data_IF_433149995627
#
_entry.id   IF_433149995627
#
_cell.length_a   1.000
_cell.length_b   1.000
_cell.length_c   1.000
_cell.angle_alpha   90.00
_cell.angle_beta   90.00
_cell.angle_gamma   90.00
#
_symmetry.space_group_name_H-M   'P 1'
#
loop_
_entity.id
_entity.type
_entity.pdbx_description
1 polymer ?
#
# COMPACT_ATOMS: atom_id res chain seq x y z
N UNK A 1 40.22 -88.63 -13.17
CA UNK A 1 39.97 -88.51 -11.97
C UNK A 1 40.01 -86.33 -11.86
N UNK A 2 38.91 -86.32 -11.19
CA UNK A 2 38.61 -84.40 -11.20
C UNK A 2 38.43 -83.92 -12.18
N UNK A 3 36.58 -83.40 -12.57
CA UNK A 3 36.29 -81.58 -12.71
C UNK A 3 36.66 -81.99 -14.33
N UNK A 4 35.48 -81.28 -15.12
CA UNK A 4 34.20 -80.66 -14.83
C UNK A 4 32.97 -80.69 -15.75
N UNK A 5 31.73 -80.30 -15.96
CA UNK A 5 30.90 -79.76 -15.18
C UNK A 5 29.63 -79.86 -15.38
N UNK A 6 28.28 -79.06 -14.66
CA UNK A 6 27.16 -78.08 -14.88
C UNK A 6 26.28 -78.50 -15.96
N UNK A 7 25.04 -78.43 -15.37
CA UNK A 7 23.74 -78.27 -16.44
C UNK A 7 23.19 -77.16 -16.64
N UNK A 8 22.36 -76.98 -17.73
CA UNK A 8 21.88 -76.18 -18.15
C UNK A 8 20.77 -74.92 -17.48
N UNK A 9 20.46 -74.36 -18.11
CA UNK A 9 18.81 -73.15 -18.00
C UNK A 9 17.76 -74.14 -18.81
N UNK A 10 16.72 -73.79 -18.54
CA UNK A 10 15.77 -72.61 -19.40
C UNK A 10 14.67 -71.80 -18.77
N UNK A 11 14.61 -70.85 -19.04
CA UNK A 11 13.47 -69.97 -19.19
C UNK A 11 12.37 -69.71 -18.05
N UNK A 12 11.67 -68.62 -17.60
CA UNK A 12 10.62 -67.43 -18.97
C UNK A 12 11.10 -66.22 -18.33
N UNK A 13 10.80 -64.92 -19.23
CA UNK A 13 10.34 -63.58 -18.73
C UNK A 13 9.45 -63.35 -19.47
N UNK A 14 8.93 -62.28 -19.08
CA UNK A 14 8.96 -60.73 -18.94
C UNK A 14 8.39 -59.92 -18.52
N UNK A 15 9.16 -59.26 -18.64
CA UNK A 15 7.68 -57.24 -18.26
C UNK A 15 8.77 -56.27 -17.17
N UNK A 16 9.22 -55.40 -18.68
CA UNK A 16 10.05 -54.22 -18.16
C UNK A 16 8.94 -53.07 -18.72
N UNK A 17 8.58 -52.03 -18.57
CA UNK A 17 8.38 -51.08 -18.69
C UNK A 17 9.28 -49.92 -18.08
N UNK A 18 10.47 -49.36 -19.46
CA UNK A 18 11.02 -48.42 -18.78
C UNK A 18 10.08 -46.99 -19.09
N UNK A 19 10.42 -46.12 -17.59
CA UNK A 19 9.83 -45.05 -17.93
C UNK A 19 11.08 -44.11 -17.73
N UNK A 20 11.78 -43.23 -18.62
CA UNK A 20 13.06 -42.68 -18.76
C UNK A 20 12.40 -41.00 -18.02
N UNK A 21 13.72 -40.78 -16.70
CA UNK A 21 13.22 -39.97 -15.72
C UNK A 21 14.84 -39.50 -15.74
N UNK A 22 14.83 -38.64 -17.26
CA UNK A 22 15.43 -37.63 -17.83
C UNK A 22 15.56 -36.21 -16.57
N UNK A 23 16.63 -36.04 -15.26
CA UNK A 23 16.17 -35.17 -14.79
C UNK A 23 16.81 -33.60 -15.64
N UNK A 24 16.07 -33.24 -16.69
CA UNK A 24 16.86 -31.97 -16.76
C UNK A 24 16.38 -30.73 -15.67
N UNK A 25 17.85 -31.02 -14.89
CA UNK A 25 17.91 -29.40 -14.62
C UNK A 25 18.14 -28.62 -15.04
N UNK A 26 16.77 -27.29 -15.72
CA UNK A 26 17.00 -26.28 -16.27
C UNK A 26 16.76 -24.96 -14.91
N UNK A 27 17.89 -24.84 -14.59
CA UNK A 27 18.63 -23.66 -13.90
C UNK A 27 18.11 -22.61 -14.70
N UNK A 28 16.78 -22.03 -14.27
CA UNK A 28 16.34 -20.76 -14.80
C UNK A 28 16.72 -19.56 -13.68
N UNK A 29 18.14 -18.83 -14.24
CA UNK A 29 18.32 -17.78 -13.43
C UNK A 29 18.22 -16.82 -13.74
N UNK A 30 16.34 -16.60 -14.15
CA UNK A 30 15.86 -15.73 -14.05
C UNK A 30 15.82 -14.44 -13.80
N UNK A 31 16.28 -13.46 -14.20
CA UNK A 31 16.58 -12.11 -13.07
C UNK A 31 15.65 -11.67 -13.86
N UNK A 32 14.75 -12.14 -12.87
CA UNK A 32 13.14 -11.01 -12.44
C UNK A 32 13.60 -9.72 -11.88
N UNK A 33 13.91 -8.41 -12.43
CA UNK A 33 13.78 -7.26 -12.12
C UNK A 33 13.56 -6.51 -10.90
N UNK A 34 14.01 -6.62 -9.78
CA UNK A 34 12.97 -6.02 -9.10
C UNK A 34 11.93 -5.30 -8.70
N UNK A 35 10.37 -5.49 -8.15
CA UNK A 35 9.13 -4.17 -8.29
C UNK A 35 10.42 -2.67 -8.05
N UNK A 36 10.93 -2.62 -7.31
CA UNK A 36 11.83 -1.90 -7.49
C UNK A 36 12.50 -0.85 -8.37
N UNK A 37 13.37 -1.57 -9.27
CA UNK A 37 14.06 -1.45 -10.22
C UNK A 37 13.07 -1.64 -11.84
N UNK A 38 11.93 -1.87 -11.94
CA UNK A 38 11.34 -1.77 -12.79
C UNK A 38 10.19 -0.42 -12.72
N UNK A 39 9.73 0.11 -11.58
CA UNK A 39 9.53 1.30 -10.72
C UNK A 39 10.77 2.63 -10.89
N UNK A 40 12.06 2.53 -10.84
CA UNK A 40 13.38 3.47 -11.18
C UNK A 40 13.36 3.16 -12.95
N UNK A 41 12.93 2.29 -13.63
CA UNK A 41 12.94 2.48 -14.72
C UNK A 41 11.79 3.06 -15.92
N UNK A 42 10.75 2.92 -14.57
CA UNK A 42 9.27 3.56 -15.23
C UNK A 42 9.28 4.74 -14.91
N UNK A 43 10.20 5.50 -13.52
CA UNK A 43 9.86 6.62 -13.30
C UNK A 43 11.14 7.18 -14.13
N UNK A 44 11.70 7.11 -14.61
CA UNK A 44 13.20 7.91 -15.53
C UNK A 44 12.25 7.88 -16.82
N UNK A 45 11.62 6.96 -16.97
CA UNK A 45 10.80 7.15 -18.60
C UNK A 45 9.41 8.44 -18.45
N UNK A 46 9.00 7.75 -17.53
CA UNK A 46 7.77 9.22 -16.76
C UNK A 46 7.76 10.39 -16.67
N UNK A 47 8.92 10.94 -16.55
CA UNK A 47 9.98 12.26 -16.30
C UNK A 47 9.62 13.36 -18.02
N UNK A 48 9.27 12.35 -18.68
CA UNK A 48 8.91 12.83 -19.82
C UNK A 48 7.56 12.91 -20.38
N UNK A 49 6.56 12.41 -19.79
CA UNK A 49 5.08 12.62 -19.79
C UNK A 49 3.93 13.12 -18.59
N UNK A 50 4.01 14.72 -18.78
CA UNK A 50 2.91 14.88 -17.33
C UNK A 50 2.18 16.33 -18.53
N UNK A 51 0.66 16.00 -18.96
CA UNK A 51 -0.09 17.40 -19.71
C UNK A 51 -1.31 16.89 -18.81
N UNK A 52 -2.28 18.03 -18.20
CA UNK A 52 -3.64 18.56 -17.87
C UNK A 52 -4.47 17.62 -17.63
N UNK A 53 -4.52 17.09 -16.12
CA UNK A 53 -5.70 17.06 -15.68
C UNK A 53 -5.77 18.00 -14.46
N UNK A 54 -5.68 19.29 -14.64
CA UNK A 54 -5.78 20.35 -13.28
C UNK A 54 -6.97 21.04 -13.44
N UNK A 55 -8.08 21.38 -14.76
CA UNK A 55 -9.29 21.77 -14.83
C UNK A 55 -10.39 21.18 -15.16
N UNK A 56 -11.57 20.78 -14.82
CA UNK A 56 -12.99 20.43 -15.03
C UNK A 56 -13.38 19.29 -13.58
N UNK A 57 -13.54 19.26 -12.15
CA UNK A 57 -14.54 19.21 -11.31
C UNK A 57 -14.50 19.70 -10.18
N UNK A 58 -15.26 20.60 -10.67
CA UNK A 58 -15.82 21.57 -8.91
C UNK A 58 -17.11 21.06 -8.18
N UNK A 59 -18.14 20.63 -9.05
CA UNK A 59 -20.01 20.57 -8.64
C UNK A 59 -20.19 19.24 -8.42
N UNK A 60 -19.45 18.19 -7.82
CA UNK A 60 -20.41 16.87 -7.84
C UNK A 60 -19.98 15.55 -6.90
N UNK A 61 -18.38 15.96 -5.97
CA UNK A 61 -17.98 15.00 -5.06
C UNK A 61 -18.07 15.66 -3.95
N UNK A 62 -18.65 17.18 -3.05
CA UNK A 62 -18.22 17.63 -2.11
C UNK A 62 -18.91 16.89 -0.68
N UNK A 63 -19.62 16.33 -1.32
CA UNK A 63 -20.78 16.05 -0.15
C UNK A 63 -20.21 14.77 0.85
N UNK A 64 -18.99 14.29 1.30
CA UNK A 64 -18.99 12.81 1.70
C UNK A 64 -16.84 13.30 2.70
N UNK A 65 -16.45 14.90 2.75
CA UNK A 65 -15.27 14.89 3.11
C UNK A 65 -15.97 15.59 4.50
N UNK A 66 -16.87 15.90 4.99
CA UNK A 66 -17.83 16.40 6.23
C UNK A 66 -18.05 17.71 6.41
N UNK A 67 -19.16 18.29 6.74
CA UNK A 67 -19.77 19.10 7.02
C UNK A 67 -21.35 19.18 6.54
N UNK A 68 -22.22 19.45 6.99
CA UNK A 68 -24.08 18.73 6.99
C UNK A 68 -23.85 20.53 6.25
N UNK A 69 -25.35 20.47 5.52
CA UNK A 69 -25.71 21.65 5.38
C UNK A 69 -26.58 22.51 6.42
N UNK A 70 -26.13 24.09 6.21
CA UNK A 70 -26.75 24.79 6.90
C UNK A 70 -27.82 24.95 5.90
N UNK A 71 -29.46 24.75 7.11
CA UNK A 71 -30.42 25.48 7.17
C UNK A 71 -30.92 26.40 7.52
N UNK A 72 -31.76 27.44 7.24
CA UNK A 72 -32.29 28.78 7.95
C UNK A 72 -32.87 28.93 9.50
N UNK A 73 -32.78 29.84 9.61
CA UNK A 73 -32.98 29.92 11.57
C UNK A 73 -34.38 30.22 11.61
N UNK A 74 -34.76 29.51 12.41
CA UNK A 74 -35.72 30.13 13.77
C UNK A 74 -35.51 29.83 15.09
N UNK A 75 -35.62 30.99 16.13
CA UNK A 75 -35.37 31.35 17.63
C UNK A 75 -35.35 30.66 18.65
N UNK A 76 -34.55 30.68 19.14
CA UNK A 76 -34.28 30.01 20.75
C UNK A 76 -33.30 29.68 21.52
N UNK A 77 -32.36 30.38 22.25
CA UNK A 77 -31.31 30.31 23.41
C UNK A 77 -31.59 29.39 24.48
N UNK A 78 -31.12 28.97 25.33
CA UNK A 78 -29.45 29.08 25.59
C UNK A 78 -29.27 27.72 26.57
N UNK A 79 -27.43 27.89 26.32
CA UNK A 79 -26.26 28.52 26.11
C UNK A 79 -25.45 27.60 25.69
N UNK A 80 -23.97 28.10 25.44
CA UNK A 80 -22.91 27.12 24.75
C UNK A 80 -22.25 26.47 25.77
N UNK A 81 -22.19 25.34 25.35
CA UNK A 81 -20.82 24.53 25.48
C UNK A 81 -19.83 23.90 24.51
N UNK A 82 -18.74 23.80 24.46
CA UNK A 82 -18.11 23.34 23.89
C UNK A 82 -17.39 21.90 23.60
N UNK A 83 -17.93 21.58 21.86
CA UNK A 83 -17.72 20.61 21.98
C UNK A 83 -16.34 19.48 21.54
N UNK A 84 -15.47 19.51 22.71
CA UNK A 84 -14.36 18.97 22.83
C UNK A 84 -14.64 17.24 22.80
N UNK A 85 -13.87 17.21 21.31
CA UNK A 85 -14.06 15.36 21.21
C UNK A 85 -13.22 14.63 22.21
N UNK A 86 -13.67 13.80 22.73
CA UNK A 86 -13.34 12.98 24.02
C UNK A 86 -13.74 11.83 23.80
N UNK A 87 -12.28 10.94 24.49
CA UNK A 87 -12.79 9.45 24.47
C UNK A 87 -13.18 8.60 25.05
N UNK A 88 -14.57 7.78 24.70
CA UNK A 88 -15.46 7.30 24.83
C UNK A 88 -15.38 5.81 26.46
N UNK A 89 -14.25 6.21 27.17
CA UNK A 89 -13.86 5.58 28.62
C UNK A 89 -14.33 6.22 30.06
N UNK A 90 -15.13 7.48 30.12
CA UNK A 90 -15.25 8.01 31.56
C UNK A 90 -16.66 7.95 31.49
N UNK A 91 -17.50 7.33 31.05
CA UNK A 91 -19.08 6.90 31.50
C UNK A 91 -19.46 5.72 32.14
N UNK A 92 -18.56 5.01 32.43
CA UNK A 92 -18.89 3.55 32.97
C UNK A 92 -18.56 3.80 34.59
N UNK A 93 -18.97 4.69 35.19
CA UNK A 93 -18.68 4.71 36.86
C UNK A 93 -19.31 5.11 37.74
N UNK A 94 -20.90 5.84 37.35
CA UNK A 94 -21.66 6.27 38.01
C UNK A 94 -23.08 6.58 37.56
N UNK A 95 -23.40 5.08 37.35
CA UNK A 95 -25.01 4.19 37.87
C UNK A 95 -24.91 3.45 38.67
N UNK A 96 -23.88 2.76 39.05
CA UNK A 96 -24.44 1.80 40.38
C UNK A 96 -23.73 1.94 41.64
N UNK A 97 -24.94 2.80 41.87
CA UNK A 97 -24.74 2.99 43.28
C UNK A 97 -26.14 3.12 44.09
N UNK A 98 -27.23 2.55 43.15
CA UNK A 98 -28.53 2.30 44.17
C UNK A 98 -29.61 1.45 43.51
N UNK A 99 -29.00 0.52 44.40
CA UNK A 99 -29.82 -0.85 44.35
C UNK A 99 -29.37 -1.55 45.42
N UNK A 100 -29.48 -2.04 46.62
CA UNK A 100 -29.15 -3.13 47.17
C UNK A 100 -30.99 -3.42 47.60
N UNK A 101 -31.24 -4.61 47.71
CA UNK A 101 -31.93 -5.34 48.61
C UNK A 101 -32.98 -6.23 47.45
N UNK A 102 -32.64 -7.52 47.70
CA UNK A 102 -33.19 -8.72 46.92
C UNK A 102 -32.45 -9.60 47.03
N UNK A 103 -32.64 -10.33 48.24
CA UNK A 103 -32.43 -12.03 48.13
C UNK A 103 -32.94 -12.84 47.30
N UNK A 104 -32.61 -13.69 46.50
CA UNK A 104 -33.28 -14.80 45.24
C UNK A 104 -31.90 -15.77 44.41
N UNK A 105 -31.92 -16.61 45.17
CA UNK A 105 -31.61 -17.99 44.50
C UNK A 105 -30.31 -18.03 43.26
N UNK A 106 -29.09 -18.28 43.50
CA UNK A 106 -28.17 -18.70 42.38
C UNK A 106 -28.75 -19.82 41.91
N UNK A 107 -29.59 -20.04 41.08
CA UNK A 107 -29.69 -21.03 40.24
C UNK A 107 -28.95 -20.68 38.44
N UNK A 108 -27.68 -21.27 38.29
CA UNK A 108 -26.83 -20.94 37.25
C UNK A 108 -27.44 -21.68 35.83
N UNK A 109 -27.66 -20.36 35.35
CA UNK A 109 -27.21 -20.18 33.67
C UNK A 109 -26.08 -20.52 33.26
N UNK A 110 -25.79 -22.03 33.25
CA UNK A 110 -24.61 -22.42 32.80
C UNK A 110 -24.96 -22.59 31.50
N UNK A 111 -25.06 -21.78 30.36
CA UNK A 111 -25.12 -22.31 29.11
C UNK A 111 -24.28 -22.77 28.69
N UNK A 112 -24.16 -24.35 27.82
CA UNK A 112 -23.87 -25.17 28.12
C UNK A 112 -22.33 -24.63 27.07
N UNK A 113 -21.00 -25.01 27.53
CA UNK A 113 -20.17 -24.49 26.60
C UNK A 113 -20.17 -25.07 25.52
N UNK A 114 -19.81 -24.25 23.93
CA UNK A 114 -19.80 -24.97 23.02
C UNK A 114 -18.91 -25.66 22.82
N UNK A 115 -18.82 -26.87 22.34
CA UNK A 115 -17.81 -28.00 22.12
C UNK A 115 -17.13 -27.77 21.61
N UNK A 116 -16.00 -27.62 22.31
CA UNK A 116 -14.24 -27.04 21.54
C UNK A 116 -14.29 -28.53 20.30
N UNK A 117 -14.62 -27.24 19.19
CA UNK A 117 -13.67 -27.61 17.87
C UNK A 117 -12.60 -28.22 17.81
N UNK A 118 -12.33 -28.87 17.52
CA UNK A 118 -10.88 -29.34 17.19
C UNK A 118 -10.58 -29.75 15.78
N UNK A 119 -9.64 -29.10 15.11
CA UNK A 119 -9.54 -29.40 13.29
C UNK A 119 -8.07 -29.95 13.40
N UNK A 120 -7.51 -30.57 13.11
CA UNK A 120 -6.41 -31.14 12.36
C UNK A 120 -5.55 -30.54 11.18
N UNK A 121 -4.77 -30.02 11.30
CA UNK A 121 -4.10 -29.27 10.19
C UNK A 121 -3.60 -30.12 8.91
N UNK A 122 -4.03 -29.18 7.57
CA UNK A 122 -3.81 -29.65 6.15
C UNK A 122 -2.83 -29.67 5.56
N UNK A 123 -2.01 -28.66 6.49
CA UNK A 123 -0.56 -28.00 6.19
C UNK A 123 0.41 -27.56 7.45
N UNK A 124 1.39 -28.50 7.17
CA UNK A 124 2.29 -27.78 8.11
C UNK A 124 3.01 -27.28 7.68
N UNK A 125 3.61 -26.01 8.25
CA UNK A 125 4.64 -24.88 7.93
C UNK A 125 5.73 -25.11 9.17
N UNK A 126 6.36 -26.34 8.60
CA UNK A 126 7.57 -26.87 9.46
C UNK A 126 9.06 -25.97 9.90
N UNK A 127 9.05 -25.23 8.63
CA UNK A 127 10.26 -24.31 8.16
C UNK A 127 9.82 -22.81 8.40
N UNK A 128 10.71 -22.27 9.55
CA UNK A 128 10.26 -20.82 9.79
C UNK A 128 11.22 -19.93 8.76
N UNK A 129 10.37 -19.51 7.42
CA UNK A 129 11.12 -18.83 6.19
C UNK A 129 11.16 -17.39 6.84
N UNK A 130 13.05 -16.78 6.67
CA UNK A 130 13.49 -15.76 7.17
C UNK A 130 12.46 -14.70 5.97
N UNK A 131 12.22 -14.02 6.45
CA UNK A 131 11.28 -12.56 5.75
C UNK A 131 12.28 -11.15 5.84
N UNK A 132 12.77 -11.40 4.61
CA UNK A 132 13.43 -9.72 4.45
C UNK A 132 12.04 -8.59 3.84
N UNK A 133 12.45 -7.30 4.65
CA UNK A 133 11.37 -6.49 3.80
C UNK A 133 12.01 -5.61 2.71
N UNK A 134 13.41 -5.86 2.45
CA UNK A 134 13.87 -5.23 1.17
C UNK A 134 13.92 -3.83 1.21
N UNK A 135 13.95 -3.37 3.03
CA UNK A 135 14.24 -1.78 2.74
C UNK A 135 15.62 -2.04 3.64
N UNK A 136 16.34 -2.64 3.94
CA UNK A 136 17.49 -3.17 4.77
C UNK A 136 18.80 -2.06 4.53
N UNK A 137 18.84 -2.24 2.90
CA UNK A 137 19.61 -0.53 2.14
C UNK A 137 19.28 0.64 2.61
N UNK A 138 17.91 1.28 2.85
CA UNK A 138 17.58 2.45 2.91
C UNK A 138 17.46 2.98 4.57
N UNK A 139 17.49 4.37 4.57
CA UNK A 139 17.65 4.88 5.81
C UNK A 139 16.13 5.56 5.16
N UNK A 140 15.60 5.72 6.71
CA UNK A 140 14.39 6.21 7.22
C UNK A 140 14.77 7.82 7.29
N UNK A 141 14.39 8.94 6.63
CA UNK A 141 14.52 10.51 6.76
C UNK A 141 12.95 10.89 7.00
N UNK A 142 11.92 10.04 6.54
CA UNK A 142 11.05 10.86 7.53
C UNK A 142 9.80 9.40 7.88
N UNK A 143 9.13 9.24 9.03
CA UNK A 143 8.13 8.76 9.50
C UNK A 143 6.87 9.87 10.16
N UNK A 144 5.90 9.16 9.46
CA UNK A 144 4.45 9.96 10.14
C UNK A 144 3.40 8.93 9.94
N UNK A 145 2.21 9.23 10.84
CA UNK A 145 0.90 8.37 11.15
C UNK A 145 -0.14 8.80 10.01
N UNK A 146 -0.16 7.98 9.01
CA UNK A 146 -1.22 8.66 8.02
C UNK A 146 -2.49 7.93 7.65
N UNK A 147 -3.17 8.62 6.65
CA UNK A 147 -4.37 7.21 5.97
C UNK A 147 -4.25 8.58 4.42
N UNK A 148 -3.88 7.02 3.75
CA UNK A 148 -3.90 7.24 2.29
C UNK A 148 -5.20 6.70 1.22
N UNK A 149 -5.42 7.59 0.12
CA UNK A 149 -6.86 7.37 -0.94
C UNK A 149 -6.04 7.64 -2.15
N UNK A 150 -6.36 6.70 -2.91
CA UNK A 150 -6.79 6.64 -4.46
C UNK A 150 -7.75 7.20 -4.73
N UNK A 151 -7.31 7.82 -5.73
CA UNK A 151 -8.56 8.19 -6.88
C UNK A 151 -9.30 7.54 -8.12
N UNK A 152 -10.40 6.80 -7.71
CA UNK A 152 -10.72 5.93 -8.59
C UNK A 152 -11.29 7.15 -9.63
N UNK A 153 -10.62 7.06 -10.67
CA UNK A 153 -11.37 7.47 -12.50
C UNK A 153 -12.50 7.18 -13.02
N UNK A 154 -13.11 5.91 -12.43
CA UNK A 154 -14.33 5.73 -13.31
C UNK A 154 -15.61 6.41 -12.65
N UNK A 155 -15.51 5.60 -10.98
CA UNK A 155 -16.38 6.15 -10.59
C UNK A 155 -16.18 7.34 -9.77
N UNK A 156 -15.01 7.87 -10.10
CA UNK A 156 -14.66 9.78 -9.77
C UNK A 156 -14.60 10.16 -8.67
N UNK A 157 -14.77 8.78 -7.60
CA UNK A 157 -14.17 9.10 -6.23
C UNK A 157 -12.94 8.84 -5.35
N UNK A 158 -12.82 9.37 -4.17
CA UNK A 158 -11.86 8.82 -3.52
C UNK A 158 -11.76 7.81 -2.60
N UNK A 159 -11.32 6.45 -2.95
CA UNK A 159 -11.38 4.87 -2.01
C UNK A 159 -9.96 5.17 -1.29
N UNK A 160 -10.66 4.78 0.10
CA UNK A 160 -9.73 4.78 1.26
C UNK A 160 -8.57 2.98 0.44
N UNK A 161 -7.07 3.79 0.67
CA UNK A 161 -5.94 2.58 -0.07
C UNK A 161 -5.16 2.18 1.22
N UNK A 162 -4.79 2.86 2.47
CA UNK A 162 -4.40 2.49 3.61
C UNK A 162 -4.63 3.22 4.61
N UNK A 163 -4.47 2.65 5.49
CA UNK A 163 -4.06 3.78 7.24
C UNK A 163 -2.67 2.45 7.93
N UNK A 164 -1.82 3.81 8.42
CA UNK A 164 -0.44 3.24 8.81
C UNK A 164 0.57 4.02 8.72
N UNK A 165 1.60 3.78 8.90
CA UNK A 165 2.40 4.92 8.69
C UNK A 165 3.31 4.67 7.64
N UNK A 166 3.11 6.03 6.81
CA UNK A 166 4.11 6.76 5.62
C UNK A 166 5.50 7.14 5.92
N UNK A 167 6.86 6.53 4.69
CA UNK A 167 8.29 6.76 5.33
C UNK A 167 8.66 7.32 4.16
N UNK A 168 9.24 8.01 4.33
CA UNK A 168 10.82 8.09 3.19
C UNK A 168 11.80 7.35 3.50
N UNK A 169 11.95 6.56 2.18
CA UNK A 169 13.49 5.59 2.41
C UNK A 169 14.61 6.18 1.64
N UNK A 170 15.45 6.83 2.16
CA UNK A 170 16.69 6.93 0.84
C UNK A 170 17.94 5.44 0.84
N UNK A 171 17.97 5.15 -0.47
CA UNK A 171 19.03 4.18 -0.19
C UNK A 171 20.55 4.57 -0.30
N UNK A 172 21.42 4.25 0.66
CA UNK A 172 22.57 4.04 0.89
C UNK A 172 23.59 4.11 0.01
N UNK A 173 23.36 3.51 -0.89
CA UNK A 173 23.96 3.16 -2.50
C UNK A 173 23.61 4.30 -3.10
N UNK A 174 22.90 4.09 -4.34
CA UNK A 174 21.84 5.34 -5.27
C UNK A 174 21.39 6.29 -4.80
N UNK A 175 20.99 6.54 -3.24
CA UNK A 175 20.97 7.68 -2.77
C UNK A 175 19.43 8.62 -3.35
N UNK A 176 18.93 7.72 -4.17
CA UNK A 176 17.33 7.69 -4.62
C UNK A 176 16.24 7.81 -3.13
N UNK A 177 15.62 8.52 -2.70
CA UNK A 177 14.22 8.24 -1.89
C UNK A 177 12.95 7.89 -2.49
N UNK A 178 12.35 6.83 -1.87
CA UNK A 178 11.11 6.96 -2.22
C UNK A 178 10.20 6.76 -1.14
N UNK A 179 8.75 6.90 -1.26
CA UNK A 179 8.11 6.61 -0.40
C UNK A 179 7.45 5.40 -0.53
N UNK A 180 7.26 4.86 0.61
CA UNK A 180 6.61 3.36 1.43
C UNK A 180 5.79 3.71 2.58
N UNK A 181 4.58 3.22 2.01
CA UNK A 181 3.62 2.99 3.04
C UNK A 181 2.97 1.60 3.23
N UNK A 182 3.23 1.52 4.49
CA UNK A 182 2.42 0.12 4.88
C UNK A 182 0.80 0.06 5.71
N UNK A 183 -0.08 -1.03 5.32
CA UNK A 183 -1.48 -0.82 6.18
C UNK A 183 -1.45 -1.60 7.38
N UNK A 184 -1.33 -0.84 8.54
CA UNK A 184 -1.69 -1.49 9.97
C UNK A 184 -2.25 -3.10 9.85
N UNK A 185 -1.63 -3.74 10.81
CA UNK A 185 -2.36 -4.96 11.20
C UNK A 185 -1.47 -6.11 9.91
N UNK A 186 -2.16 -5.87 8.68
CA UNK A 186 -1.75 -6.37 7.74
C UNK A 186 -0.36 -6.54 6.70
N UNK A 187 0.65 -5.58 7.62
CA UNK A 187 1.73 -4.77 6.80
C UNK A 187 2.19 -4.99 5.27
N UNK A 188 0.87 -5.04 4.63
CA UNK A 188 0.84 -4.93 2.97
C UNK A 188 1.13 -3.52 2.42
N UNK A 189 2.01 -3.53 1.68
CA UNK A 189 1.90 -1.95 1.07
C UNK A 189 0.79 -1.15 0.50
N UNK A 190 0.75 -0.41 0.38
CA UNK A 190 -0.63 0.80 0.08
C UNK A 190 0.33 2.09 -0.79
N UNK A 191 1.58 2.03 -0.67
CA UNK A 191 2.16 3.10 -1.39
C UNK A 191 3.68 2.41 -1.92
N UNK A 192 4.52 2.98 -2.82
CA UNK A 192 5.48 2.39 -3.01
C UNK A 192 6.17 2.50 -4.07
N UNK A 193 6.71 4.20 -4.53
CA UNK A 193 7.03 4.51 -5.63
C UNK A 193 8.57 6.07 -5.26
N UNK A 194 9.15 6.06 -6.32
CA UNK A 194 10.16 7.25 -6.22
C UNK A 194 9.35 9.13 -6.15
N UNK A 195 9.89 9.17 -5.17
CA UNK A 195 9.82 11.05 -4.91
C UNK A 195 10.34 11.54 -6.32
N UNK A 196 9.93 11.84 -7.53
CA UNK A 196 10.37 12.06 -8.75
C UNK A 196 10.29 14.11 -8.72
N UNK A 197 10.86 14.67 -9.33
CA UNK A 197 11.52 16.14 -9.39
C UNK A 197 10.20 16.96 -9.72
N UNK A 198 9.29 15.71 -10.59
CA UNK A 198 7.84 16.91 -11.47
C UNK A 198 6.65 16.14 -10.41
N UNK A 199 7.06 15.87 -9.29
CA UNK A 199 5.62 15.38 -8.46
C UNK A 199 5.54 16.97 -7.86
N UNK A 200 3.87 16.97 -7.62
CA UNK A 200 3.37 18.39 -7.01
C UNK A 200 2.53 18.00 -5.87
N UNK A 201 2.69 18.21 -4.52
CA UNK A 201 2.21 18.39 -3.35
C UNK A 201 0.95 19.48 -4.01
N UNK A 202 -0.16 19.14 -3.89
CA UNK A 202 -1.39 20.22 -4.28
C UNK A 202 -2.32 19.87 -2.79
N UNK A 203 -2.54 21.28 -2.36
CA UNK A 203 -3.29 21.29 -0.88
C UNK A 203 -4.87 21.11 -1.43
N UNK A 204 -5.93 19.94 -0.47
CA UNK A 204 -7.14 19.49 -0.78
C UNK A 204 -7.86 20.14 -0.63
N UNK A 205 -8.83 20.70 -1.66
CA UNK A 205 -9.92 21.58 -1.15
C UNK A 205 -10.64 21.08 0.14
N UNK A 206 -10.78 22.04 1.18
CA UNK A 206 -11.61 21.79 2.15
C UNK A 206 -10.78 21.21 3.24
N UNK A 207 -9.48 20.83 3.38
CA UNK A 207 -8.57 19.82 3.69
C UNK A 207 -6.80 20.71 4.25
N UNK A 208 -6.90 21.01 5.13
CA UNK A 208 -5.60 22.17 5.80
C UNK A 208 -4.47 21.34 6.16
N UNK A 209 -5.23 19.49 6.30
CA UNK A 209 -3.90 18.74 6.64
C UNK A 209 -3.96 17.40 6.07
N UNK A 210 -4.36 18.04 4.22
CA UNK A 210 -4.14 17.15 3.29
C UNK A 210 -3.59 17.41 2.16
N UNK A 211 -2.84 16.50 1.10
CA UNK A 211 -1.94 16.79 0.44
C UNK A 211 -2.41 15.76 -1.02
N UNK A 212 -2.39 15.99 -2.16
CA UNK A 212 -2.89 15.29 -3.14
C UNK A 212 -1.78 15.32 -4.58
N UNK A 213 -1.03 14.25 -5.06
CA UNK A 213 -0.50 14.06 -5.99
C UNK A 213 -0.57 13.36 -7.08
N UNK A 214 0.62 13.25 -8.39
CA UNK A 214 0.32 11.44 -9.31
C UNK A 214 1.60 11.24 -9.12
N UNK A 215 1.23 9.97 -8.79
CA UNK A 215 2.54 9.25 -8.89
C UNK A 215 2.26 8.72 -10.41
N UNK A 216 3.54 7.97 -11.22
CA UNK A 216 3.33 7.82 -12.69
C UNK A 216 3.47 6.17 -12.93
N UNK A 217 4.28 6.13 -11.40
CA UNK A 217 4.47 4.48 -11.49
C UNK A 217 4.98 3.65 -9.37
N UNK A 218 3.82 3.91 -9.08
CA UNK A 218 3.56 3.40 -8.06
C UNK A 218 3.40 1.47 -8.23
N UNK A 219 4.13 0.62 -7.27
CA UNK A 219 4.27 -0.94 -7.65
C UNK A 219 4.00 -1.07 -6.25
N UNK A 220 2.86 -0.65 -5.62
CA UNK A 220 2.37 -1.03 -4.41
C UNK A 220 1.47 -2.49 -4.58
N UNK A 221 1.09 -2.98 -5.76
CA UNK A 221 0.05 -3.64 -6.05
C UNK A 221 0.78 -4.78 -6.82
N UNK A 222 2.15 -4.63 -7.45
CA UNK A 222 2.48 -5.52 -8.37
C UNK A 222 3.64 -4.49 -9.34
N UNK A 223 2.69 -4.51 -10.69
CA UNK A 223 3.26 -4.22 -11.53
C UNK A 223 3.29 -2.28 -11.43
N UNK A 224 3.86 -1.41 -12.27
CA UNK A 224 3.65 0.20 -12.00
C UNK A 224 2.50 0.62 -12.78
N UNK A 225 1.97 1.55 -11.54
CA UNK A 225 0.34 2.13 -11.79
C UNK A 225 0.58 3.78 -11.66
N UNK A 226 -0.04 4.14 -12.92
CA UNK A 226 -0.40 5.61 -12.55
C UNK A 226 -1.34 6.22 -12.02
N UNK A 227 -1.44 6.58 -10.76
CA UNK A 227 -2.31 6.56 -9.88
C UNK A 227 -1.99 8.37 -9.33
N UNK A 228 -3.81 9.09 -9.21
CA UNK A 228 -3.67 9.96 -8.23
C UNK A 228 -4.01 9.49 -6.76
N UNK A 229 -2.98 10.54 -6.26
CA UNK A 229 -3.16 9.91 -4.82
C UNK A 229 -3.47 10.78 -3.75
N UNK A 230 -4.08 10.54 -2.70
CA UNK A 230 -4.48 12.20 -1.74
C UNK A 230 -4.03 11.16 -0.45
N UNK A 231 -3.08 11.99 0.68
CA UNK A 231 -2.73 11.59 1.95
C UNK A 231 -3.33 12.74 3.14
N UNK A 232 -3.63 11.88 4.29
CA UNK A 232 -4.36 12.85 5.25
C UNK A 232 -3.27 12.26 6.50
N UNK A 233 -2.97 13.37 7.48
CA UNK A 233 -2.58 13.64 8.91
C UNK A 233 -3.47 13.81 9.68
N UNK A 234 -3.04 13.55 11.26
CA UNK A 234 -3.89 14.06 12.09
C UNK A 234 -4.25 16.03 12.07
N UNK A 235 -3.13 16.80 12.17
CA UNK A 235 -3.42 17.82 11.93
C UNK A 235 -2.16 18.47 10.96
N UNK A 236 -2.71 19.79 10.83
CA UNK A 236 -2.06 20.97 10.06
C UNK A 236 -0.63 20.89 9.62
N UNK A 237 -0.18 20.25 10.98
CA UNK A 237 1.34 21.10 11.33
C UNK A 237 2.38 19.81 10.70
N UNK A 238 1.80 18.35 11.19
CA UNK A 238 1.53 17.23 10.54
C UNK A 238 1.95 17.02 8.72
N UNK A 239 0.70 18.02 8.30
CA UNK A 239 0.87 17.58 6.82
C UNK A 239 1.76 18.54 6.58
N UNK A 240 2.25 19.65 7.17
CA UNK A 240 3.36 20.79 7.00
C UNK A 240 4.86 19.74 7.03
N UNK A 241 5.43 19.19 7.96
CA UNK A 241 6.02 18.44 7.98
C UNK A 241 6.45 17.54 6.56
N UNK A 242 5.40 16.65 6.57
CA UNK A 242 5.51 15.73 5.32
C UNK A 242 5.99 16.45 4.44
N UNK A 243 5.01 17.73 3.90
CA UNK A 243 5.40 18.50 2.72
C UNK A 243 6.79 18.76 2.66
N UNK A 244 7.47 19.52 3.61
CA UNK A 244 8.86 20.13 3.78
C UNK A 244 9.58 18.77 3.56
N UNK A 245 9.68 17.48 4.35
CA UNK A 245 10.26 16.57 3.94
C UNK A 245 9.78 15.86 2.41
N UNK A 246 9.08 16.08 2.27
CA UNK A 246 8.94 15.43 0.73
C UNK A 246 8.98 16.21 -0.51
N UNK A 247 9.16 17.75 -0.19
CA UNK A 247 10.15 18.88 -1.54
C UNK A 247 11.56 18.95 -1.10
N UNK A 248 12.41 18.34 0.23
CA UNK A 248 13.77 18.36 0.61
C UNK A 248 13.80 16.59 -0.02
N UNK A 249 13.29 16.09 0.36
CA UNK A 249 13.57 14.81 -0.94
C UNK A 249 13.31 14.65 -2.79
N UNK A 250 12.63 15.71 -2.94
CA UNK A 250 12.14 15.71 -4.34
C UNK A 250 13.89 16.59 -5.03
N UNK A 251 14.37 17.63 -3.86
CA UNK A 251 15.40 17.96 -4.90
C UNK A 251 16.29 17.36 -4.55
N UNK A 252 17.00 16.98 -3.19
CA UNK A 252 17.41 15.51 -3.16
C UNK A 252 17.60 14.57 -4.41
N UNK A 253 16.43 13.94 -5.11
CA UNK A 253 16.35 13.12 -6.04
C UNK A 253 16.62 13.87 -7.41
N UNK A 254 16.53 15.23 -7.48
CA UNK A 254 16.56 15.69 -8.88
C UNK A 254 17.88 15.57 -9.68
N UNK A 255 19.18 15.10 -9.14
CA UNK A 255 20.10 14.79 -9.77
C UNK A 255 20.29 12.98 -10.13
N UNK A 256 19.18 12.65 -9.72
CA UNK A 256 19.57 11.13 -10.10
C UNK A 256 18.06 11.22 -10.87
N UNK A 257 17.21 11.49 -10.53
CA UNK A 257 16.30 11.47 -12.14
C UNK A 257 16.48 12.95 -13.29
N UNK A 258 17.62 12.68 -14.01
CA UNK A 258 17.67 13.83 -15.31
C UNK A 258 16.42 14.25 -15.98
N UNK A 259 16.04 15.56 -16.66
CA UNK A 259 15.15 15.84 -17.20
C UNK A 259 15.29 15.43 -18.92
N UNK A 260 14.86 14.77 -19.42
CA UNK A 260 15.23 14.27 -20.92
C UNK A 260 15.19 15.45 -21.67
N UNK A 261 15.82 15.97 -22.11
CA UNK A 261 16.19 17.59 -23.18
C UNK A 261 14.69 17.11 -23.64
N UNK A 262 13.88 17.90 -24.45
CA UNK A 262 13.08 17.58 -25.42
C UNK A 262 13.68 18.34 -26.26
N UNK A 263 14.08 17.10 -27.21
CA UNK A 263 14.99 17.66 -28.61
C UNK A 263 13.51 18.01 -29.77
N UNK A 264 14.35 19.45 -30.32
CA UNK A 264 13.46 20.29 -30.10
C UNK A 264 12.07 20.53 -31.47
N UNK A 265 10.91 20.50 -31.54
CA UNK A 265 9.78 20.67 -32.33
C UNK A 265 10.36 20.94 -33.62
N UNK A 266 10.46 20.26 -34.66
CA UNK A 266 11.30 20.23 -35.95
C UNK A 266 9.92 21.23 -36.52
N UNK A 267 9.80 22.15 -36.39
CA UNK A 267 9.03 23.31 -37.09
C UNK A 267 8.22 22.43 -38.88
N UNK A 268 7.53 22.22 -39.13
CA UNK A 268 6.55 21.91 -40.24
C UNK A 268 6.85 22.68 -41.25
N UNK A 269 7.89 22.33 -42.36
CA UNK A 269 8.16 23.30 -43.48
C UNK A 269 6.46 23.52 -44.38
N UNK A 270 6.39 24.53 -44.96
CA UNK A 270 4.91 25.21 -45.54
C UNK A 270 5.08 24.50 -46.42
N UNK A 271 3.62 24.06 -46.29
CA UNK A 271 3.30 23.25 -47.78
C UNK A 271 3.44 24.10 -49.30
N UNK A 272 4.15 23.58 -50.10
CA UNK A 272 3.84 24.46 -51.58
C UNK A 272 2.51 23.56 -52.26
N UNK A 273 1.69 24.87 -52.74
CA UNK A 273 0.46 24.49 -53.40
C UNK A 273 0.92 23.84 -54.69
N UNK A 274 0.34 23.39 -55.42
CA UNK A 274 0.09 22.91 -57.25
C UNK A 274 -0.93 22.38 -57.13
#
# INVERSE_FOLDING_TARGET
MSSSESKPDPHDEPGKSAFDASGSTTTTDGQHASYTELAAGAASSAAGTATNAAVGVKDTMFSMFGGGAKKEAKSGDVPQEEDRSGSAKAVKEKEKEESREGEGDEEGDDAPESPEMHFEPVVHLTEKVETKTNEELEEQTFKMRAKLFKFDRESREWKERGTGDVRLLKHKENMKTRLVMRRDKTLKVCANHYVVPDMKLTANVGSDRSWVWNAAADVSEGEPEAVTLAIRFANSDNAKQFKDSFEAAQEENRKFFPKEETSGGKEPAPAAES
#
